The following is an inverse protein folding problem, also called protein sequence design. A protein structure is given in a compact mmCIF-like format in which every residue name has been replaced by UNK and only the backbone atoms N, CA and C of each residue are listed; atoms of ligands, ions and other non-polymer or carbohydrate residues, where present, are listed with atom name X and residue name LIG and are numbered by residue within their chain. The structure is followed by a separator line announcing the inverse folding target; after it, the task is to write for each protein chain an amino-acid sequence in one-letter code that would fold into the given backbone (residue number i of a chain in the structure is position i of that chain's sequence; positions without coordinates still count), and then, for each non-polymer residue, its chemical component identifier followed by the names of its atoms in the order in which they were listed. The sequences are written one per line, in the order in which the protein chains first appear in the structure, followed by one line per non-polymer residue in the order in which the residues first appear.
data_IF_995042908979
#
_entry.id   IF_995042908979
#
_cell.length_a   1.000
_cell.length_b   1.000
_cell.length_c   1.000
_cell.angle_alpha   90.00
_cell.angle_beta   90.00
_cell.angle_gamma   90.00
#
_symmetry.space_group_name_H-M   'P 1'
#
loop_
_entity.id
_entity.type
_entity.pdbx_description
1 polymer ?
#
# COMPACT_ATOMS: atom_id res chain seq x y z
N UNK A 1 7.98 1.08 -6.55
CA UNK A 1 9.03 0.76 -7.12
C UNK A 1 8.70 -0.75 -7.66
N UNK A 2 8.72 -1.03 -8.84
CA UNK A 2 8.43 -2.39 -9.18
C UNK A 2 9.05 -3.71 -8.89
N UNK A 3 8.69 -4.53 -8.43
CA UNK A 3 9.47 -5.67 -8.22
C UNK A 3 10.09 -6.47 -9.24
N UNK A 4 11.49 -6.75 -8.98
CA UNK A 4 12.09 -7.50 -9.96
C UNK A 4 13.13 -8.12 -9.04
N UNK A 5 14.27 -9.40 -9.95
CA UNK A 5 14.67 -10.24 -9.42
C UNK A 5 16.72 -9.47 -10.18
N UNK A 6 16.27 -8.42 -10.43
CA UNK A 6 17.81 -7.83 -10.39
C UNK A 6 17.92 -6.39 -9.12
N UNK A 7 18.79 -6.59 -8.40
CA UNK A 7 19.64 -5.58 -7.97
C UNK A 7 19.04 -3.58 -8.92
N UNK A 8 18.23 -2.74 -8.46
CA UNK A 8 18.01 -1.64 -8.94
C UNK A 8 17.54 -0.41 -7.73
N UNK A 9 18.57 0.73 -8.15
CA UNK A 9 18.17 1.96 -7.21
C UNK A 9 16.61 1.67 -6.63
N UNK A 10 16.26 2.44 -5.63
CA UNK A 10 15.23 2.91 -4.92
C UNK A 10 14.84 4.02 -4.87
N UNK A 11 14.43 4.55 -5.42
CA UNK A 11 14.52 6.67 -5.68
C UNK A 11 13.94 6.92 -4.71
N UNK A 12 12.51 6.38 -4.29
CA UNK A 12 11.76 6.94 -2.84
C UNK A 12 12.79 6.99 -1.59
N UNK A 13 13.30 5.89 -1.64
CA UNK A 13 14.01 5.88 -0.43
C UNK A 13 15.79 6.06 -0.26
N UNK A 14 16.16 6.86 -1.76
CA UNK A 14 17.39 7.14 -2.04
C UNK A 14 18.58 6.10 -1.97
N UNK A 15 18.50 4.72 -1.70
CA UNK A 15 19.40 3.48 -1.82
C UNK A 15 19.41 2.77 -3.41
N UNK A 16 21.01 2.39 -3.48
CA UNK A 16 21.33 1.66 -4.27
C UNK A 16 20.84 0.55 -5.08
N UNK A 17 19.66 -0.45 -3.79
CA UNK A 17 19.27 -1.28 -4.03
C UNK A 17 18.39 -1.85 -2.33
N UNK A 18 17.45 -2.22 -2.88
CA UNK A 18 16.69 -2.24 -1.38
C UNK A 18 15.66 -3.81 -2.10
N UNK A 19 15.65 -4.55 -1.03
CA UNK A 19 14.87 -5.72 -1.15
C UNK A 19 14.16 -5.77 0.49
N UNK A 20 13.14 -6.53 0.32
CA UNK A 20 12.35 -6.92 1.38
C UNK A 20 12.54 -8.39 2.29
N UNK A 21 13.24 -8.11 3.52
CA UNK A 21 13.18 -9.50 4.23
C UNK A 21 13.19 -9.30 5.63
N UNK A 22 12.52 -8.39 6.09
CA UNK A 22 12.48 -8.04 7.31
C UNK A 22 10.91 -8.75 7.95
N UNK A 23 10.28 -9.56 7.06
CA UNK A 23 8.41 -9.61 7.60
C UNK A 23 8.23 -11.30 6.66
N UNK A 24 9.11 -12.23 7.08
CA UNK A 24 8.87 -13.59 6.60
C UNK A 24 7.93 -14.05 6.91
N UNK A 25 7.07 -14.05 8.07
CA UNK A 25 6.46 -14.37 8.09
C UNK A 25 5.01 -13.83 7.65
N UNK A 26 5.09 -12.45 6.98
CA UNK A 26 3.74 -11.89 6.32
C UNK A 26 4.12 -11.34 5.37
N UNK A 27 4.93 -11.79 4.39
CA UNK A 27 5.47 -11.26 3.26
C UNK A 27 5.49 -12.61 2.56
N UNK A 28 5.23 -12.84 1.45
CA UNK A 28 5.45 -14.15 1.01
C UNK A 28 7.12 -14.01 0.09
N UNK A 29 7.40 -12.83 -0.44
CA UNK A 29 8.75 -12.48 -0.71
C UNK A 29 9.68 -11.91 0.39
N UNK A 30 9.37 -12.21 1.20
CA UNK A 30 10.26 -11.73 2.38
C UNK A 30 10.72 -13.09 2.98
N UNK A 31 9.68 -14.39 2.93
CA UNK A 31 10.23 -15.73 3.36
C UNK A 31 11.17 -16.73 1.76
N UNK A 32 10.58 -16.50 0.80
CA UNK A 32 11.35 -16.62 0.10
C UNK A 32 13.04 -15.67 -0.16
N UNK A 33 13.02 -14.20 0.23
CA UNK A 33 14.24 -13.97 0.02
C UNK A 33 14.96 -14.38 1.84
N UNK A 34 14.28 -15.00 2.56
CA UNK A 34 14.85 -15.73 3.74
C UNK A 34 16.03 -16.84 3.21
N UNK A 35 15.08 -17.86 2.73
CA UNK A 35 15.29 -19.28 2.52
C UNK A 35 16.88 -18.59 1.26
N UNK A 36 17.36 -17.98 0.64
CA UNK A 36 18.30 -17.32 -0.12
C UNK A 36 19.08 -16.43 0.47
N UNK A 37 18.97 -15.72 1.31
CA UNK A 37 20.12 -15.15 2.52
C UNK A 37 20.29 -16.60 3.42
N UNK A 38 19.81 -17.70 3.49
CA UNK A 38 20.34 -18.74 4.27
C UNK A 38 21.05 -19.47 3.83
N UNK A 39 20.98 -19.84 2.43
CA UNK A 39 21.55 -20.29 1.37
C UNK A 39 22.82 -20.14 1.47
N UNK A 40 23.11 -18.28 0.87
CA UNK A 40 24.41 -17.39 0.99
C UNK A 40 25.09 -17.58 2.56
N UNK A 41 24.73 -17.78 3.76
CA UNK A 41 25.11 -17.52 5.18
C UNK A 41 25.91 -18.85 5.38
N UNK A 42 25.13 -19.82 4.46
CA UNK A 42 25.93 -21.60 4.84
C UNK A 42 26.72 -21.83 4.18
N UNK A 43 26.59 -21.65 2.88
CA UNK A 43 27.56 -21.92 1.25
C UNK A 43 28.34 -20.89 1.02
N UNK A 44 28.42 -19.63 1.48
CA UNK A 44 29.60 -18.60 0.65
C UNK A 44 29.25 -18.76 -0.70
N UNK A 45 30.11 -18.57 -1.33
CA UNK A 45 30.58 -18.72 -2.37
C UNK A 45 30.03 -19.82 -3.76
N UNK A 46 29.65 -20.99 -3.03
CA UNK A 46 29.06 -21.79 -3.45
C UNK A 46 27.59 -21.57 -3.32
N UNK A 47 26.91 -21.14 -2.44
CA UNK A 47 25.36 -20.97 -2.48
C UNK A 47 24.19 -21.11 -4.07
N UNK A 48 25.17 -20.53 -4.63
CA UNK A 48 24.12 -20.38 -5.98
C UNK A 48 24.06 -21.84 -6.33
N UNK A 49 24.80 -22.12 -6.21
CA UNK A 49 25.00 -24.33 -6.48
C UNK A 49 23.70 -24.62 -6.20
N UNK A 50 22.97 -24.31 -4.85
CA UNK A 50 22.06 -25.12 -3.73
C UNK A 50 21.13 -23.97 -3.05
N UNK A 51 21.13 -22.98 -3.30
CA UNK A 51 20.01 -21.88 -3.39
C UNK A 51 18.73 -22.73 -4.03
N UNK A 52 17.39 -22.24 -3.46
CA UNK A 52 16.59 -23.25 -3.88
C UNK A 52 15.64 -22.36 -4.96
N UNK A 53 16.06 -21.10 -5.37
CA UNK A 53 16.08 -20.20 -7.23
C UNK A 53 17.21 -19.59 -7.20
N UNK A 54 17.32 -20.48 -8.48
CA UNK A 54 18.76 -20.08 -9.43
C UNK A 54 18.58 -18.66 -9.65
N UNK A 55 19.81 -18.18 -10.17
CA UNK A 55 19.78 -16.69 -10.83
C UNK A 55 18.97 -16.86 -12.22
N UNK A 56 17.98 -15.80 -12.06
CA UNK A 56 16.92 -15.86 -13.25
C UNK A 56 16.31 -17.32 -13.88
N UNK A 57 15.95 -17.82 -12.50
CA UNK A 57 15.01 -18.79 -12.51
C UNK A 57 13.46 -18.18 -13.03
N UNK A 58 12.81 -18.69 -13.39
CA UNK A 58 11.68 -18.30 -14.45
C UNK A 58 10.51 -18.29 -13.13
N UNK A 59 10.48 -19.52 -11.97
CA UNK A 59 9.70 -19.58 -10.98
C UNK A 59 9.28 -18.00 -9.96
N UNK A 60 10.99 -17.43 -9.94
CA UNK A 60 10.83 -16.13 -9.55
C UNK A 60 9.66 -15.20 -9.84
N UNK A 61 9.90 -15.57 -11.03
CA UNK A 61 8.65 -14.33 -11.98
C UNK A 61 7.32 -14.72 -11.26
N UNK A 62 6.60 -16.01 -11.49
CA UNK A 62 5.67 -16.24 -11.04
C UNK A 62 4.88 -16.13 -9.52
N UNK A 63 6.25 -16.33 -8.65
CA UNK A 63 6.57 -15.88 -7.47
C UNK A 63 5.85 -14.04 -7.24
N UNK A 64 7.01 -13.24 -8.15
CA UNK A 64 7.35 -11.98 -8.05
C UNK A 64 4.81 -11.26 -8.65
N UNK A 65 4.63 -12.21 -9.40
CA UNK A 65 3.29 -11.74 -10.08
C UNK A 65 2.30 -12.46 -9.20
N UNK A 66 2.02 -13.32 -8.92
CA UNK A 66 1.13 -13.99 -7.64
C UNK A 66 1.11 -12.84 -6.41
N UNK A 67 2.45 -12.33 -6.12
CA UNK A 67 2.83 -11.63 -4.50
C UNK A 67 1.88 -10.20 -5.27
N UNK A 68 2.30 -9.81 -6.02
CA UNK A 68 1.95 -8.45 -6.57
C UNK A 68 0.40 -8.39 -6.96
N UNK A 69 -0.37 -9.59 -7.35
CA UNK A 69 -1.73 -9.41 -7.39
C UNK A 69 -2.38 -9.59 -5.87
N UNK A 70 -1.74 -10.85 -5.16
CA UNK A 70 -2.49 -10.82 -3.69
C UNK A 70 -2.59 -9.60 -2.74
N UNK A 71 -0.90 -8.74 -2.86
CA UNK A 71 -0.82 -7.55 -2.20
C UNK A 71 -1.96 -6.54 -2.93
N UNK A 72 -1.95 -6.22 -4.15
CA UNK A 72 -3.36 -5.68 -5.01
C UNK A 72 -4.41 -5.57 -4.08
N UNK A 73 -4.96 -7.26 -3.87
CA UNK A 73 -6.24 -7.27 -3.38
C UNK A 73 -6.50 -7.35 -1.81
N UNK A 74 -5.63 -7.17 -1.37
CA UNK A 74 -5.04 -7.04 0.29
C UNK A 74 -5.39 -5.62 0.47
N UNK A 75 -4.64 -4.67 -0.38
CA UNK A 75 -4.56 -3.41 -0.03
C UNK A 75 -6.32 -2.41 -0.60
N UNK A 76 -7.00 -3.09 -1.55
CA UNK A 76 -8.04 -2.87 -1.82
C UNK A 76 -8.54 -3.49 -1.05
N UNK A 77 -8.62 -4.34 -0.15
CA UNK A 77 -9.77 -4.94 0.78
C UNK A 77 -9.61 -3.80 1.84
N UNK A 78 -8.12 -4.01 2.45
CA UNK A 78 -7.98 -3.02 3.61
C UNK A 78 -8.44 -1.43 3.36
N UNK A 79 -8.35 -0.89 2.30
CA UNK A 79 -9.30 0.33 1.75
C UNK A 79 -10.60 0.41 1.75
N UNK A 80 -11.04 -0.56 1.27
CA UNK A 80 -12.63 -0.66 1.62
C UNK A 80 -13.17 -0.84 3.11
N UNK A 81 -12.52 -1.61 3.88
CA UNK A 81 -12.93 -2.04 5.48
C UNK A 81 -12.66 -0.59 5.98
N UNK A 82 -11.41 -0.02 6.09
CA UNK A 82 -11.28 1.50 6.63
C UNK A 82 -11.99 2.55 6.34
N UNK A 83 -13.01 2.11 4.74
CA UNK A 83 -13.75 3.74 4.49
C UNK A 83 -14.62 3.12 5.96
N UNK A 84 -15.34 1.93 5.35
CA UNK A 84 -16.56 1.37 6.20
C UNK A 84 -16.81 1.60 7.44
N UNK A 85 -15.97 1.25 8.21
CA UNK A 85 -15.64 2.05 9.62
C UNK A 85 -15.30 3.24 9.79
N UNK A 86 -14.71 3.87 9.12
CA UNK A 86 -15.16 4.93 9.40
C UNK A 86 -16.09 6.25 9.26
N UNK A 87 -17.09 5.55 8.12
CA UNK A 87 -18.42 6.37 7.58
C UNK A 87 -19.25 5.43 8.85
N UNK A 88 -19.15 4.31 9.64
CA UNK A 88 -19.83 4.30 10.78
C UNK A 88 -19.83 4.76 11.91
N UNK A 89 -18.50 5.03 11.82
CA UNK A 89 -17.57 5.93 13.14
C UNK A 89 -18.77 7.47 13.15
N UNK A 90 -18.51 7.99 11.82
CA UNK A 90 -19.48 9.14 11.95
C UNK A 90 -20.89 9.22 11.83
N UNK A 91 -21.33 8.18 11.43
CA UNK A 91 -23.23 8.06 11.62
C UNK A 91 -23.03 7.57 13.54
N UNK A 92 -22.41 6.64 13.85
CA UNK A 92 -22.50 6.18 15.29
C UNK A 92 -22.41 7.67 16.28
N UNK A 93 -21.53 8.55 16.16
CA UNK A 93 -21.24 9.82 16.68
C UNK A 93 -21.88 11.14 16.20
N UNK A 94 -22.75 11.10 14.97
CA UNK A 94 -24.10 11.95 14.81
C UNK A 94 -22.90 13.06 14.28
N UNK A 95 -21.62 13.00 13.61
CA UNK A 95 -21.02 13.91 12.94
C UNK A 95 -21.17 14.57 11.60
N UNK A 96 -21.80 15.66 12.27
CA UNK A 96 -22.52 16.18 11.00
C UNK A 96 -21.30 17.11 9.90
N UNK A 97 -20.29 17.42 10.75
CA UNK A 97 -19.34 18.17 9.91
C UNK A 97 -17.69 17.49 10.38
N UNK A 98 -16.94 17.69 9.44
CA UNK A 98 -15.52 17.57 9.23
C UNK A 98 -14.89 18.79 8.54
N UNK A 99 -13.58 18.86 9.50
CA UNK A 99 -12.51 19.53 8.63
C UNK A 99 -11.41 18.69 7.81
N UNK A 100 -11.10 19.01 6.76
CA UNK A 100 -10.14 18.39 5.49
C UNK A 100 -9.68 19.87 4.79
N UNK A 101 -8.30 18.66 4.20
CA UNK A 101 -6.97 19.59 3.30
C UNK A 101 -7.35 18.92 2.20
N UNK A 102 -7.95 20.02 1.22
CA UNK A 102 -7.78 19.64 -0.54
C UNK A 102 -6.51 19.10 -0.83
N UNK A 103 -6.78 17.86 -1.79
CA UNK A 103 -6.09 17.04 -2.58
C UNK A 103 -5.67 17.95 -3.50
N UNK A 104 -6.70 17.77 -4.84
CA UNK A 104 -6.73 18.20 -5.81
C UNK A 104 -8.22 17.57 -6.33
N UNK A 105 -8.59 18.87 -7.17
CA UNK A 105 -9.90 18.27 -8.23
C UNK A 105 -11.37 18.10 -7.28
N UNK A 106 -11.31 18.96 -6.10
CA UNK A 106 -12.39 18.59 -5.02
C UNK A 106 -12.23 17.44 -3.88
N UNK A 107 -11.40 16.63 -4.67
CA UNK A 107 -10.50 15.63 -3.61
C UNK A 107 -10.00 16.20 -2.34
N UNK A 108 -10.86 15.81 -0.97
CA UNK A 108 -9.92 16.53 -0.07
C UNK A 108 -10.04 14.98 0.89
N UNK A 109 -9.11 15.04 1.75
CA UNK A 109 -8.73 14.22 3.19
C UNK A 109 -9.30 14.72 4.45
N UNK A 110 -10.22 13.92 5.14
CA UNK A 110 -10.67 14.68 6.53
C UNK A 110 -9.17 14.77 7.04
N UNK A 111 -9.27 15.73 8.41
CA UNK A 111 -7.83 15.66 9.06
C UNK A 111 -7.74 14.79 10.27
N UNK A 112 -8.66 14.00 11.05
CA UNK A 112 -8.23 13.32 11.88
C UNK A 112 -9.02 12.02 11.53
N UNK A 113 -9.36 11.85 10.39
CA UNK A 113 -10.06 10.33 9.98
C UNK A 113 -9.12 9.88 8.78
N UNK A 114 -9.62 8.26 8.22
CA UNK A 114 -8.80 8.24 7.28
C UNK A 114 -9.79 8.20 6.23
N UNK A 115 -10.28 9.21 5.80
CA UNK A 115 -11.37 9.56 5.09
C UNK A 115 -11.06 10.87 3.77
N UNK A 116 -10.96 9.88 2.23
CA UNK A 116 -11.02 10.44 1.51
C UNK A 116 -12.00 10.26 0.81
N UNK A 117 -12.43 11.60 0.28
CA UNK A 117 -13.85 11.90 -0.14
C UNK A 117 -13.87 13.55 -1.54
N UNK A 118 -15.04 13.16 -2.03
CA UNK A 118 -14.95 14.43 -3.12
C UNK A 118 -15.87 15.39 -1.94
N UNK A 119 -15.55 16.82 -2.06
CA UNK A 119 -16.26 17.65 -1.35
C UNK A 119 -16.91 18.81 -2.37
N UNK A 120 -18.05 18.61 -2.23
CA UNK A 120 -19.00 19.80 -3.30
C UNK A 120 -17.93 21.25 -3.08
N UNK A 121 -17.71 22.19 -4.03
CA UNK A 121 -17.53 23.60 -4.12
C UNK A 121 -15.61 23.77 -3.77
N UNK A 122 -15.01 22.52 -3.56
CA UNK A 122 -13.89 22.33 -3.28
C UNK A 122 -12.98 22.62 -4.56
N UNK A 123 -13.57 22.05 -5.78
CA UNK A 123 -12.89 21.54 -7.02
C UNK A 123 -11.50 22.47 -7.32
N UNK A 124 -12.10 24.40 -7.35
CA UNK A 124 -11.43 25.72 -7.80
C UNK A 124 -9.91 25.58 -6.17
N UNK A 125 -10.18 24.82 -5.36
CA UNK A 125 -9.84 25.59 -4.52
C UNK A 125 -8.02 24.99 -4.45
N UNK A 126 -6.96 25.77 -3.92
CA UNK A 126 -5.72 25.57 -3.95
C UNK A 126 -5.22 23.92 -3.18
N UNK A 127 -4.59 23.24 -3.51
CA UNK A 127 -4.37 22.16 -3.04
C UNK A 127 -3.50 22.36 -1.49
N UNK A 128 -4.30 21.74 -0.60
CA UNK A 128 -3.07 22.27 0.74
C UNK A 128 -4.33 23.04 1.58
N UNK A 129 -5.23 23.69 1.00
CA UNK A 129 -6.00 24.54 1.76
C UNK A 129 -7.05 23.84 2.60
N UNK A 130 -7.07 24.46 4.08
CA UNK A 130 -8.26 23.70 4.97
C UNK A 130 -9.62 24.44 4.69
N UNK A 131 -10.20 23.08 4.54
CA UNK A 131 -11.92 23.60 4.64
C UNK A 131 -12.57 23.16 5.37
N UNK A 132 -13.90 23.71 6.07
CA UNK A 132 -14.90 22.82 6.59
C UNK A 132 -16.07 21.94 5.67
N UNK A 133 -15.98 21.02 6.10
CA UNK A 133 -17.62 20.48 5.07
C UNK A 133 -18.32 19.87 5.81
N UNK A 134 -19.70 19.68 5.43
CA UNK A 134 -20.61 19.21 6.11
C UNK A 134 -21.34 17.88 5.39
N UNK A 135 -21.56 16.76 6.47
CA UNK A 135 -22.34 15.83 5.94
C UNK A 135 -23.45 15.64 5.53
N UNK A 136 -23.91 15.42 4.45
CA UNK A 136 -25.29 15.59 3.56
C UNK A 136 -25.67 14.09 3.73
N UNK A 137 -25.04 13.15 3.65
CA UNK A 137 -25.47 11.80 3.47
C UNK A 137 -24.28 10.96 3.66
N UNK A 138 -24.15 9.71 3.91
CA UNK A 138 -23.19 8.51 4.22
C UNK A 138 -24.08 7.27 3.57
N UNK A 139 -23.15 6.53 3.11
CA UNK A 139 -22.94 5.70 2.35
C UNK A 139 -22.63 4.36 2.56
N UNK A 140 -22.83 3.74 3.13
CA UNK A 140 -21.75 2.47 3.66
C UNK A 140 -21.21 1.55 2.65
N UNK A 141 -22.05 1.68 1.55
CA UNK A 141 -21.86 0.42 0.54
C UNK A 141 -21.40 0.62 -0.80
N UNK A 142 -21.04 2.19 -1.39
CA UNK A 142 -20.40 2.63 -2.05
C UNK A 142 -19.25 2.64 -2.37
N UNK A 143 -18.52 1.77 -3.40
CA UNK A 143 -17.36 1.58 -3.70
C UNK A 143 -16.55 3.24 -3.91
N UNK A 144 -17.40 3.94 -4.51
CA UNK A 144 -16.89 5.59 -4.89
C UNK A 144 -17.22 6.52 -4.28
#
# INVERSE_FOLDING_TARGET
VRMGVKALPHAGMGVASYTWASSPLRRYVDLVNQWQIIAAARHGKTAALVAPFKPKDAQLFSIISAFESAYTAYNGFQNGIERFWTLRHLAQNGTTELTATVMKEGLVRADELPLVFKALGCENLPRGSHVKVRITGLDEMTLD
#
